data_IF_746563630297
#
_entry.id   IF_746563630297
#
_cell.length_a   1.000
_cell.length_b   1.000
_cell.length_c   1.000
_cell.angle_alpha   90.00
_cell.angle_beta   90.00
_cell.angle_gamma   90.00
#
_symmetry.space_group_name_H-M   'P 1'
#
loop_
_entity.id
_entity.type
_entity.pdbx_description
1 polymer ?
#
# COMPACT_ATOMS: atom_id res chain seq x y z
N UNK A 1 18.35 6.22 -13.41
CA UNK A 1 16.54 6.57 -13.66
C UNK A 1 16.48 6.09 -12.56
N UNK A 2 15.54 7.15 -11.53
CA UNK A 2 14.67 6.63 -10.32
C UNK A 2 13.48 5.62 -10.57
N UNK A 3 13.82 4.35 -9.39
CA UNK A 3 12.94 3.35 -9.84
C UNK A 3 11.40 4.05 -10.04
N UNK A 4 10.30 3.68 -10.64
CA UNK A 4 8.89 4.39 -10.73
C UNK A 4 8.64 3.56 -9.16
N UNK A 5 8.59 5.17 -8.35
CA UNK A 5 7.62 5.20 -6.92
C UNK A 5 6.18 4.97 -7.22
N UNK A 6 5.82 4.79 -8.16
CA UNK A 6 4.35 4.36 -8.72
C UNK A 6 3.67 3.28 -8.07
N UNK A 7 4.50 2.41 -7.63
CA UNK A 7 3.42 0.83 -7.32
C UNK A 7 3.49 1.18 -5.97
N UNK A 8 4.76 1.92 -4.93
CA UNK A 8 4.55 2.42 -3.82
C UNK A 8 3.43 3.03 -3.27
N UNK A 9 3.19 4.16 -3.93
CA UNK A 9 2.43 5.36 -4.47
C UNK A 9 1.13 4.82 -4.00
N UNK A 10 0.66 4.05 -5.12
CA UNK A 10 -0.63 3.37 -5.29
C UNK A 10 -0.61 2.32 -3.82
N UNK A 11 0.11 1.87 -3.57
CA UNK A 11 0.12 0.95 -2.61
C UNK A 11 -0.28 1.62 -0.88
N UNK A 12 0.77 2.86 -0.98
CA UNK A 12 0.53 3.49 0.78
C UNK A 12 -1.29 4.47 0.24
N UNK A 13 -1.66 4.62 -0.80
CA UNK A 13 -2.63 5.15 -1.04
C UNK A 13 -3.73 4.09 -0.39
N UNK A 14 -4.13 3.01 -0.73
CA UNK A 14 -4.50 1.81 -0.20
C UNK A 14 -5.18 1.66 1.07
N UNK A 15 -3.36 1.34 1.38
CA UNK A 15 -2.90 1.16 2.40
C UNK A 15 -3.59 1.85 3.86
N UNK A 16 -3.17 3.18 3.58
CA UNK A 16 -3.57 4.40 4.77
C UNK A 16 -5.01 5.15 4.29
N UNK A 17 -6.10 4.63 3.35
CA UNK A 17 -7.24 4.91 3.07
C UNK A 17 -8.47 4.28 3.79
N UNK A 18 -7.93 2.72 3.83
CA UNK A 18 -8.99 2.28 4.16
C UNK A 18 -8.66 0.62 4.31
N UNK A 19 -9.38 0.21 5.95
CA UNK A 19 -8.94 -0.87 6.75
C UNK A 19 -8.94 -2.26 5.34
N UNK A 20 -7.68 -3.10 5.82
CA UNK A 20 -7.44 -4.11 5.03
C UNK A 20 -8.30 -5.41 5.51
N UNK A 21 -8.95 -5.71 4.07
CA UNK A 21 -10.15 -6.65 4.61
C UNK A 21 -9.44 -8.39 5.03
N UNK A 22 -8.30 -8.46 4.08
CA UNK A 22 -7.44 -9.95 4.65
C UNK A 22 -7.80 -9.23 6.15
N UNK A 23 -6.29 -8.81 6.33
CA UNK A 23 -6.30 -8.32 7.90
C UNK A 23 -7.83 -8.11 8.66
N UNK A 24 -8.59 -7.55 8.47
CA UNK A 24 -10.18 -7.91 9.19
C UNK A 24 -10.69 -9.39 9.55
N UNK A 25 -10.65 -9.58 8.03
CA UNK A 25 -11.06 -11.59 7.95
C UNK A 25 -9.83 -12.39 8.99
N UNK A 26 -8.68 -11.99 8.88
CA UNK A 26 -7.59 -12.60 9.95
C UNK A 26 -7.92 -12.48 11.33
N UNK A 27 -7.66 -11.31 11.65
CA UNK A 27 -7.19 -10.51 12.93
C UNK A 27 -8.64 -9.87 13.64
N UNK A 28 -9.75 -9.35 12.53
CA UNK A 28 -10.49 -8.74 13.09
C UNK A 28 -10.95 -7.54 12.56
N UNK A 29 -11.66 -6.45 12.49
CA UNK A 29 -12.36 -5.26 12.05
C UNK A 29 -10.92 -4.27 12.51
N UNK A 30 -11.18 -4.17 14.50
CA UNK A 30 -10.42 -3.18 15.19
C UNK A 30 -9.09 -3.12 14.79
N UNK A 31 -8.34 -4.38 14.49
CA UNK A 31 -6.96 -4.67 14.25
C UNK A 31 -6.56 -3.98 13.01
N UNK A 32 -7.39 -4.18 11.79
CA UNK A 32 -7.42 -3.82 10.52
C UNK A 32 -7.35 -2.17 10.15
N UNK A 33 -8.43 -1.18 11.12
CA UNK A 33 -8.63 -0.13 11.50
C UNK A 33 -7.55 0.52 12.19
N UNK A 34 -6.80 -0.25 13.24
CA UNK A 34 -5.47 0.35 13.96
C UNK A 34 -4.04 0.21 12.58
N UNK A 35 -4.75 -0.88 11.86
CA UNK A 35 -3.06 -0.77 11.01
C UNK A 35 -3.35 0.74 9.82
N UNK A 36 -4.73 0.34 9.45
CA UNK A 36 -4.81 1.53 8.43
C UNK A 36 -4.58 3.23 8.98
N UNK A 37 -5.30 3.45 10.71
CA UNK A 37 -4.66 4.35 11.02
C UNK A 37 -2.79 5.03 11.31
N UNK A 38 -2.39 3.91 12.21
CA UNK A 38 -0.74 3.58 12.06
C UNK A 38 -0.34 3.95 10.66
N UNK A 39 -0.55 3.38 9.91
CA UNK A 39 -0.02 4.08 8.43
C UNK A 39 -0.43 5.13 8.24
N UNK A 40 -1.65 5.55 8.41
CA UNK A 40 -1.51 7.10 7.73
C UNK A 40 -0.93 7.61 8.98
N UNK A 41 -0.86 7.51 9.45
CA UNK A 41 0.20 8.56 10.74
C UNK A 41 1.39 8.81 10.44
N UNK A 42 2.30 7.45 9.90
CA UNK A 42 3.36 7.62 9.97
C UNK A 42 3.98 7.05 7.98
N UNK A 43 3.40 6.80 7.14
CA UNK A 43 3.41 7.15 5.80
C UNK A 43 2.50 7.56 5.23
N UNK A 44 1.44 8.44 5.35
CA UNK A 44 0.91 9.33 4.42
C UNK A 44 1.40 10.37 4.01
N UNK A 45 2.57 11.21 4.59
CA UNK A 45 3.47 12.21 4.70
C UNK A 45 4.97 12.21 3.69
N UNK A 46 5.13 11.20 3.53
CA UNK A 46 6.60 10.46 3.08
C UNK A 46 6.74 11.07 1.58
N UNK A 47 7.76 11.99 1.59
CA UNK A 47 8.15 12.72 0.11
C UNK A 47 8.83 11.37 -0.74
N UNK A 48 8.24 10.38 -1.67
CA UNK A 48 8.40 9.41 -2.52
C UNK A 48 9.75 9.98 -3.18
N UNK A 49 9.99 10.60 -3.67
CA UNK A 49 11.13 11.41 -4.39
C UNK A 49 12.12 11.88 -3.54
N UNK A 50 12.31 11.96 -2.05
CA UNK A 50 13.77 11.53 -1.30
C UNK A 50 13.86 9.73 -1.13
N UNK A 51 12.88 9.00 -1.52
CA UNK A 51 13.60 7.49 -1.73
C UNK A 51 13.49 6.91 -0.11
N UNK A 52 12.33 7.41 0.71
CA UNK A 52 12.45 6.99 2.06
C UNK A 52 12.37 5.41 2.45
N UNK A 53 13.51 4.65 1.67
CA UNK A 53 13.34 2.98 1.79
C UNK A 53 13.28 2.73 2.97
N UNK A 54 14.07 3.38 4.19
CA UNK A 54 14.32 3.02 5.50
C UNK A 54 13.00 2.82 6.38
N UNK A 55 12.18 3.83 6.15
CA UNK A 55 10.88 3.97 6.86
C UNK A 55 9.87 2.74 6.32
N UNK A 56 9.81 2.94 4.94
CA UNK A 56 9.10 1.26 4.61
C UNK A 56 9.52 -0.09 4.76
N UNK A 57 10.39 -0.12 4.68
CA UNK A 57 11.03 -1.56 5.63
C UNK A 57 10.81 -1.84 7.12
N UNK A 58 11.36 -0.45 7.92
CA UNK A 58 10.57 -0.43 8.92
C UNK A 58 9.85 -1.28 9.17
N UNK A 59 8.63 -0.22 8.56
CA UNK A 59 7.22 -0.59 8.65
C UNK A 59 6.54 -2.16 8.26
N UNK A 60 7.19 -2.47 7.01
CA UNK A 60 7.26 -3.54 6.67
C UNK A 60 7.57 -4.56 7.47
N UNK A 61 8.52 -4.81 8.19
CA UNK A 61 9.11 -5.68 9.40
C UNK A 61 8.32 -5.69 10.89
N UNK A 62 7.44 -5.00 10.78
CA UNK A 62 6.74 -3.74 11.93
C UNK A 62 5.47 -5.35 11.30
N UNK A 63 5.00 -4.70 10.35
CA UNK A 63 3.86 -6.14 10.02
C UNK A 63 4.00 -6.91 10.03
N UNK A 64 5.51 -7.71 9.54
CA UNK A 64 5.67 -9.00 9.75
C UNK A 64 5.89 -9.46 11.22
N UNK A 65 6.08 -8.73 11.55
CA UNK A 65 6.55 -9.06 13.39
C UNK A 65 5.48 -9.33 14.09
N UNK A 66 4.51 -8.54 13.55
CA UNK A 66 3.12 -8.60 13.99
C UNK A 66 2.04 -10.02 13.59
N UNK A 67 2.77 -10.48 12.45
CA UNK A 67 2.00 -11.44 11.55
C UNK A 67 0.83 -10.73 10.66
N UNK A 68 0.69 -9.60 10.78
CA UNK A 68 -0.44 -8.51 9.91
C UNK A 68 -0.12 -8.49 8.16
N UNK A 69 -1.12 -9.14 7.27
CA UNK A 69 -0.88 -9.15 6.07
C UNK A 69 -1.72 -8.13 5.47
N UNK A 70 -1.20 -6.88 4.72
CA UNK A 70 -2.68 -5.78 3.94
C UNK A 70 -2.48 -6.72 2.49
N UNK A 71 -3.54 -8.02 2.57
CA UNK A 71 -3.45 -8.60 1.39
C UNK A 71 -4.30 -7.75 0.50
N UNK A 72 -5.48 -6.87 0.62
CA UNK A 72 -6.30 -6.55 -0.21
C UNK A 72 -5.93 -5.49 -0.82
N UNK A 73 -4.92 -4.56 0.06
CA UNK A 73 -4.36 -3.38 -0.14
C UNK A 73 -3.17 -3.65 -1.36
N UNK A 74 -2.65 -4.66 -1.36
CA UNK A 74 -1.49 -4.78 -2.30
C UNK A 74 -2.42 -5.51 -3.87
N UNK A 75 -3.58 -5.87 -3.30
CA UNK A 75 -4.55 -6.89 -4.67
C UNK A 75 -4.71 -5.60 -5.38
N UNK A 76 -5.65 -4.74 -4.65
CA UNK A 76 -5.92 -3.62 -5.42
C UNK A 76 -4.71 -2.44 -5.99
N UNK A 77 -3.67 -2.76 -5.51
CA UNK A 77 -2.80 -2.07 -6.04
C UNK A 77 -2.43 -2.71 -7.34
N UNK A 78 -2.41 -4.04 -7.70
CA UNK A 78 -1.58 -5.17 -8.44
C UNK A 78 -3.08 -4.77 -9.74
N UNK A 79 -4.44 -4.76 -9.44
CA UNK A 79 -5.61 -4.98 -10.09
C UNK A 79 -5.83 -3.17 -10.88
N UNK A 80 -5.25 -1.83 -10.28
CA UNK A 80 -5.26 -0.80 -10.52
C UNK A 80 -4.04 -0.46 -11.76
N UNK A 81 -2.42 -1.20 -11.32
CA UNK A 81 -1.40 -1.44 -12.59
C UNK A 81 -1.83 -2.01 -13.64
N UNK A 82 -2.39 -3.18 -13.60
CA UNK A 82 -3.06 -4.07 -14.18
C UNK A 82 -4.07 -2.95 -15.35
N UNK A 83 -5.08 -2.64 -14.66
CA UNK A 83 -5.90 -1.72 -15.83
C UNK A 83 -5.81 -0.39 -16.56
N UNK A 84 -4.13 -0.14 -15.85
CA UNK A 84 -3.86 1.05 -16.24
C UNK A 84 -2.79 0.21 -18.11
N UNK A 85 -2.02 -0.61 -17.29
CA UNK A 85 -1.71 -1.68 -18.56
C UNK A 85 -2.24 -1.87 -19.45
N UNK A 86 -3.46 -2.51 -19.46
CA UNK A 86 -4.45 -2.50 -20.12
C UNK A 86 -5.38 -1.37 -21.25
N UNK A 87 -5.00 -0.19 -20.99
CA UNK A 87 -5.40 1.03 -21.04
C UNK A 87 -4.34 1.43 -21.85
N UNK A 88 -3.39 1.94 -21.44
CA UNK A 88 -2.15 2.19 -21.89
C UNK A 88 -1.87 1.16 -23.57
N UNK A 89 -2.17 -0.19 -23.07
CA UNK A 89 -1.51 -0.70 -24.72
C UNK A 89 -3.43 -0.72 -25.71
N UNK A 90 -4.31 -0.33 -25.20
CA UNK A 90 -5.58 0.32 -26.52
C UNK A 90 -4.98 1.70 -26.84
N UNK A 91 -4.11 2.52 -26.23
CA UNK A 91 -3.79 4.33 -26.42
C UNK A 91 -5.15 5.12 -25.75
N UNK A 92 -5.76 4.63 -24.75
CA UNK A 92 -6.58 4.42 -23.46
C UNK A 92 -5.75 4.95 -22.05
N UNK A 93 -5.04 4.74 -22.15
CA UNK A 93 -3.86 5.23 -20.97
C UNK A 93 -3.87 6.63 -20.42
N UNK A 94 -3.84 7.34 -19.24
CA UNK A 94 -3.71 8.64 -18.62
C UNK A 94 -2.66 9.38 -19.51
#
# INVERSE_FOLDING_TARGET
>A
MVPPWTTTAVHLAYLTAVPDSHIARKHGPERAEAVRAQAQASLAGLDLAAAPVEPLLAYDRALKEAGLNPGTSADFTVATLFLDALLSARGEGA
#
